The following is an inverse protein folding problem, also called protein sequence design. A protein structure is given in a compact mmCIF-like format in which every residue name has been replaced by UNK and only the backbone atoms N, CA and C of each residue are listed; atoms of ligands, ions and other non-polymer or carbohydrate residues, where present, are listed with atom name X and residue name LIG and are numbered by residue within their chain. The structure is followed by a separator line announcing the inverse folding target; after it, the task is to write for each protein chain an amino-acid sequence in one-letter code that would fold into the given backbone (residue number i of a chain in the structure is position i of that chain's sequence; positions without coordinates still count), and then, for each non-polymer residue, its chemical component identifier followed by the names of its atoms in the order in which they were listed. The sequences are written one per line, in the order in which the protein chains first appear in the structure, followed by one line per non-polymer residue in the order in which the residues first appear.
data_IF_268951120960
#
_entry.id   IF_268951120960
#
_cell.length_a   1.000
_cell.length_b   1.000
_cell.length_c   1.000
_cell.angle_alpha   90.00
_cell.angle_beta   90.00
_cell.angle_gamma   90.00
#
_symmetry.space_group_name_H-M   'P 1'
#
loop_
_entity.id
_entity.type
_entity.pdbx_description
1 polymer ?
#
# COMPACT_ATOMS: atom_id res chain seq x y z
N UNK A 1 14.77 -10.25 -2.68
CA UNK A 1 15.51 -12.26 -2.33
C UNK A 1 14.70 -12.39 -3.76
N UNK A 2 14.84 -14.18 -3.45
CA UNK A 2 13.73 -14.94 -5.49
C UNK A 2 12.30 -14.46 -5.25
N UNK A 3 11.83 -14.81 -4.28
CA UNK A 3 10.69 -14.72 -3.38
C UNK A 3 10.03 -12.92 -4.23
N UNK A 4 10.52 -11.87 -3.61
CA UNK A 4 9.60 -10.38 -4.26
C UNK A 4 10.23 -10.60 -5.81
N UNK A 5 10.57 -11.12 -6.69
CA UNK A 5 10.88 -11.35 -7.76
C UNK A 5 9.42 -12.04 -8.57
N UNK A 6 9.38 -12.88 -8.04
CA UNK A 6 7.87 -14.17 -8.01
C UNK A 6 6.88 -13.10 -7.83
N UNK A 7 6.49 -12.52 -6.55
CA UNK A 7 5.38 -11.98 -6.52
C UNK A 7 5.39 -10.52 -7.36
N UNK A 8 6.47 -9.82 -8.06
CA UNK A 8 6.07 -8.62 -8.65
C UNK A 8 5.73 -9.51 -10.19
N UNK A 9 6.74 -10.14 -10.42
CA UNK A 9 5.69 -11.16 -11.63
C UNK A 9 4.21 -11.69 -11.79
N UNK A 10 3.68 -12.24 -10.32
CA UNK A 10 2.44 -12.89 -10.47
C UNK A 10 1.52 -11.55 -10.26
N UNK A 11 1.74 -10.53 -9.55
CA UNK A 11 1.31 -9.06 -9.92
C UNK A 11 0.83 -8.43 -11.08
N UNK A 12 2.07 -8.47 -11.83
CA UNK A 12 2.27 -7.55 -13.22
C UNK A 12 1.31 -8.77 -14.13
N UNK A 13 1.01 -10.39 -13.97
CA UNK A 13 0.81 -10.94 -14.87
C UNK A 13 -0.74 -10.88 -14.77
N UNK A 14 -0.79 -10.83 -13.30
CA UNK A 14 -2.24 -10.44 -12.70
C UNK A 14 -3.40 -9.36 -13.35
N UNK A 15 -2.30 -8.07 -13.18
CA UNK A 15 -2.83 -6.79 -13.57
C UNK A 15 -3.49 -6.68 -14.71
N UNK A 16 -1.88 -7.45 -16.17
CA UNK A 16 -2.57 -7.81 -18.02
C UNK A 16 -3.41 -8.32 -18.09
N UNK A 17 -4.22 -9.52 -17.19
CA UNK A 17 -4.94 -10.30 -17.64
C UNK A 17 -6.40 -9.66 -17.03
N UNK A 18 -6.34 -9.12 -16.57
CA UNK A 18 -7.33 -8.28 -15.98
C UNK A 18 -8.10 -6.75 -17.28
N UNK A 19 -6.37 -6.05 -17.00
CA UNK A 19 -6.86 -5.14 -18.61
C UNK A 19 -6.84 -5.61 -19.53
N UNK A 20 -6.72 -6.92 -20.26
CA UNK A 20 -7.01 -7.56 -21.27
C UNK A 20 -8.44 -7.22 -21.45
N UNK A 21 -9.44 -7.60 -19.97
CA UNK A 21 -10.97 -7.53 -20.19
C UNK A 21 -11.55 -6.38 -19.94
N UNK A 22 -11.38 -5.77 -18.82
CA UNK A 22 -11.70 -4.29 -18.25
C UNK A 22 -11.86 -3.17 -19.95
N UNK A 23 -13.09 -2.64 -19.72
CA UNK A 23 -13.52 -1.25 -20.38
C UNK A 23 -12.78 0.03 -20.23
N UNK A 24 -12.49 -0.10 -18.79
CA UNK A 24 -12.17 1.41 -18.63
C UNK A 24 -10.94 0.58 -17.04
N UNK A 25 -9.51 1.62 -17.36
CA UNK A 25 -9.20 1.49 -16.42
C UNK A 25 -8.65 2.19 -15.16
N UNK A 26 -8.84 2.95 -14.12
CA UNK A 26 -8.77 4.01 -13.89
C UNK A 26 -7.25 3.82 -13.03
N UNK A 27 -6.34 4.85 -12.75
CA UNK A 27 -5.04 5.25 -12.38
C UNK A 27 -5.07 6.70 -11.52
N UNK A 28 -4.69 6.68 -9.98
CA UNK A 28 -5.34 7.70 -9.31
C UNK A 28 -3.98 8.12 -9.55
N UNK A 29 -4.15 9.65 -9.69
CA UNK A 29 -2.79 10.58 -9.61
C UNK A 29 -2.03 10.34 -7.63
N UNK A 30 -1.20 10.72 -7.73
CA UNK A 30 -0.66 11.07 -6.35
C UNK A 30 -1.39 11.58 -5.67
N UNK A 31 -1.79 13.10 -5.70
CA UNK A 31 -2.19 13.72 -5.08
C UNK A 31 -3.80 12.87 -4.83
N UNK A 32 -4.55 12.15 -5.18
CA UNK A 32 -5.58 11.13 -5.15
C UNK A 32 -5.28 10.08 -4.17
N UNK A 33 -3.84 9.58 -4.32
CA UNK A 33 -3.46 8.74 -3.70
C UNK A 33 -3.32 9.40 -2.23
N UNK A 34 -2.78 10.80 -2.16
CA UNK A 34 -2.35 11.25 -0.83
C UNK A 34 -3.73 11.42 -0.17
N UNK A 35 -4.52 11.89 -0.66
CA UNK A 35 -6.43 11.73 0.06
C UNK A 35 -6.44 10.38 0.74
N UNK A 36 -6.14 9.54 -0.19
CA UNK A 36 -6.81 7.53 -0.21
C UNK A 36 -5.97 7.26 1.33
N UNK A 37 -4.77 7.66 1.61
CA UNK A 37 -3.94 7.61 2.28
C UNK A 37 -4.20 8.63 3.73
N UNK A 38 -4.65 9.60 3.79
CA UNK A 38 -5.53 9.89 4.94
C UNK A 38 -6.58 9.39 5.36
N UNK A 39 -7.12 9.55 4.25
CA UNK A 39 -8.71 8.76 4.99
C UNK A 39 -8.52 7.19 5.78
N UNK A 40 -7.44 6.15 5.11
CA UNK A 40 -7.23 4.94 5.56
C UNK A 40 -6.52 5.12 7.10
N UNK A 41 -6.11 6.48 7.57
CA UNK A 41 -4.97 6.08 9.22
C UNK A 41 -6.70 5.99 9.98
N UNK A 42 -7.98 6.07 9.95
CA UNK A 42 -8.59 5.23 10.97
C UNK A 42 -8.88 3.81 10.79
N UNK A 43 -8.59 3.23 9.89
CA UNK A 43 -8.85 1.77 9.43
C UNK A 43 -7.36 1.04 10.24
N UNK A 44 -6.29 1.80 10.10
CA UNK A 44 -5.09 1.84 10.63
C UNK A 44 -4.76 1.92 12.16
N UNK A 45 -5.67 2.42 13.07
CA UNK A 45 -5.47 2.51 14.33
C UNK A 45 -7.01 1.46 14.71
N UNK A 46 -7.82 0.84 13.63
CA UNK A 46 -8.83 0.09 14.13
C UNK A 46 -8.10 -1.50 14.32
N UNK A 47 -7.41 -1.39 13.25
CA UNK A 47 -6.08 -2.67 13.16
C UNK A 47 -5.15 -2.70 13.89
N UNK A 48 -4.69 -1.45 15.12
CA UNK A 48 -3.66 -1.21 15.93
C UNK A 48 -3.34 -2.88 16.92
N UNK A 49 -2.37 -3.37 16.75
CA UNK A 49 -2.13 -4.75 17.26
C UNK A 49 -2.68 -5.70 16.98
N UNK A 50 -2.74 -5.91 15.82
CA UNK A 50 -3.29 -6.83 14.41
C UNK A 50 -1.74 -7.33 13.90
N UNK A 51 -0.87 -6.29 13.68
CA UNK A 51 0.38 -6.06 12.80
C UNK A 51 1.35 -5.70 13.70
N UNK A 52 2.61 -6.57 13.59
CA UNK A 52 3.67 -5.96 14.00
C UNK A 52 4.13 -4.76 13.41
N UNK A 53 4.19 -3.42 14.34
CA UNK A 53 4.99 -2.07 13.82
C UNK A 53 6.06 -2.36 13.04
N UNK A 54 6.92 -3.12 13.58
CA UNK A 54 8.05 -2.90 12.92
C UNK A 54 8.36 -3.53 11.64
N UNK A 55 7.63 -4.64 11.35
CA UNK A 55 7.45 -5.02 10.31
C UNK A 55 6.69 -4.72 9.16
N UNK A 56 5.65 -4.05 9.68
CA UNK A 56 4.84 -2.78 8.93
C UNK A 56 5.36 -1.48 8.65
N UNK A 57 5.91 -1.28 8.90
CA UNK A 57 7.05 0.21 8.79
C UNK A 57 7.94 -0.25 7.48
N UNK A 58 8.51 -1.42 8.05
CA UNK A 58 9.76 -1.63 6.87
C UNK A 58 8.83 -2.14 5.66
N UNK A 59 7.68 -2.28 5.56
CA UNK A 59 7.11 -3.19 4.19
C UNK A 59 6.59 -1.85 3.65
N UNK A 60 6.31 -0.80 4.39
CA UNK A 60 5.48 0.21 4.07
C UNK A 60 6.93 1.28 3.03
N UNK A 61 8.12 1.39 3.32
CA UNK A 61 9.55 1.75 3.38
C UNK A 61 9.95 1.38 2.20
N UNK A 62 9.87 0.08 2.07
CA UNK A 62 10.26 -1.19 1.20
C UNK A 62 9.60 -0.26 -0.53
N UNK A 63 8.20 -0.05 -0.14
CA UNK A 63 7.11 1.00 -1.07
C UNK A 63 7.36 2.11 -1.12
N UNK A 64 8.45 3.16 -0.68
CA UNK A 64 8.66 4.30 -1.12
C UNK A 64 7.48 5.25 -0.52
N UNK A 65 7.15 4.44 0.82
CA UNK A 65 5.86 5.15 1.09
C UNK A 65 6.12 5.79 2.36
N UNK A 66 6.97 6.61 2.46
CA UNK A 66 7.31 7.51 3.92
C UNK A 66 6.30 8.60 4.52
N UNK A 67 6.42 9.40 3.29
CA UNK A 67 5.03 10.04 3.52
C UNK A 67 3.52 9.66 4.58
N UNK A 68 3.74 8.43 4.26
CA UNK A 68 2.31 7.75 4.77
C UNK A 68 3.38 7.25 5.83
N UNK A 69 4.02 6.67 6.18
CA UNK A 69 4.78 6.40 7.47
C UNK A 69 4.45 7.41 8.32
N UNK A 70 5.21 8.09 7.99
CA UNK A 70 4.79 9.68 8.65
C UNK A 70 3.64 10.04 9.04
N UNK A 71 2.37 10.13 8.58
CA UNK A 71 1.23 9.96 9.14
C UNK A 71 0.72 9.47 9.58
N UNK A 72 0.75 8.26 9.94
CA UNK A 72 0.71 6.77 10.35
C UNK A 72 0.88 7.45 12.39
N UNK A 73 2.84 7.35 12.07
CA UNK A 73 2.93 7.64 13.55
C UNK A 73 2.83 8.48 14.13
N UNK A 74 2.60 9.80 13.29
CA UNK A 74 1.99 11.03 13.73
C UNK A 74 0.79 10.45 14.51
N UNK A 75 -0.13 9.62 13.84
CA UNK A 75 -1.57 9.42 14.26
C UNK A 75 -1.54 8.51 15.13
N UNK A 76 -0.36 7.95 15.80
CA UNK A 76 -0.42 6.87 16.64
C UNK A 76 -0.39 5.02 16.29
N UNK A 77 -1.27 5.15 14.71
CA UNK A 77 -1.36 4.50 14.29
C UNK A 77 -0.82 3.20 13.80
N UNK A 78 1.16 2.87 13.74
CA UNK A 78 2.22 2.59 13.30
C UNK A 78 2.98 2.80 14.81
#
# INVERSE_FOLDING_TARGET
EKVNQLDNAWIKNGEDAIKASAIEWYTPTEAELSKWREGAIGAWLDAKGTFEPDVARRVLLEQGMDGFVAQLEKAGAL
#
